data_IF_918821353152
#
_entry.id   IF_918821353152
#
_cell.length_a   1.000
_cell.length_b   1.000
_cell.length_c   1.000
_cell.angle_alpha   90.00
_cell.angle_beta   90.00
_cell.angle_gamma   90.00
#
_symmetry.space_group_name_H-M   'P 1'
#
loop_
_entity.id
_entity.type
_entity.pdbx_description
1 polymer ?
#
# COMPACT_ATOMS: atom_id res chain seq x y z
N UNK A 1 9.33 -11.71 -24.32
CA UNK A 1 8.95 -10.18 -22.84
C UNK A 1 10.80 -10.70 -22.05
N UNK A 2 11.15 -9.34 -21.29
CA UNK A 2 12.27 -9.23 -21.15
C UNK A 2 12.43 -9.71 -19.35
N UNK A 3 13.80 -10.03 -19.16
CA UNK A 3 13.83 -10.65 -17.90
C UNK A 3 13.12 -9.01 -17.07
N UNK A 4 13.67 -8.10 -17.30
CA UNK A 4 12.81 -7.17 -16.18
C UNK A 4 11.10 -7.19 -16.34
N UNK A 5 10.54 -7.09 -17.62
CA UNK A 5 8.98 -7.64 -17.57
C UNK A 5 8.77 -8.67 -16.45
N UNK A 6 9.54 -10.01 -16.71
CA UNK A 6 9.13 -10.46 -15.54
C UNK A 6 9.48 -10.39 -14.17
N UNK A 7 10.38 -9.53 -13.79
CA UNK A 7 11.06 -9.30 -12.45
C UNK A 7 9.48 -8.73 -11.84
N UNK A 8 9.50 -7.15 -12.84
CA UNK A 8 8.41 -6.36 -12.66
C UNK A 8 7.44 -7.10 -12.07
N UNK A 9 6.45 -8.00 -13.11
CA UNK A 9 5.45 -8.72 -13.09
C UNK A 9 5.27 -9.54 -11.76
N UNK A 10 6.33 -10.60 -11.12
CA UNK A 10 6.49 -11.10 -9.67
C UNK A 10 6.38 -10.31 -8.60
N UNK A 11 7.01 -9.49 -8.85
CA UNK A 11 7.30 -8.21 -7.47
C UNK A 11 5.59 -7.44 -7.53
N UNK A 12 5.00 -6.53 -8.62
CA UNK A 12 3.56 -6.54 -8.60
C UNK A 12 2.84 -7.53 -8.13
N UNK A 13 2.78 -8.63 -7.89
CA UNK A 13 2.38 -9.95 -7.68
C UNK A 13 2.54 -10.32 -6.38
N UNK A 14 3.80 -10.18 -5.81
CA UNK A 14 3.88 -9.98 -4.84
C UNK A 14 3.28 -9.48 -4.05
N UNK A 15 3.27 -8.09 -4.02
CA UNK A 15 3.30 -6.98 -3.29
C UNK A 15 1.22 -6.64 -3.22
N UNK A 16 0.57 -7.16 -4.24
CA UNK A 16 -0.50 -7.61 -4.09
C UNK A 16 -1.19 -8.08 -3.46
N UNK A 17 -0.51 -9.34 -3.11
CA UNK A 17 -1.12 -10.67 -2.38
C UNK A 17 0.10 -9.73 -1.10
N UNK A 18 0.50 -9.22 -0.49
CA UNK A 18 1.15 -8.82 0.53
C UNK A 18 0.05 -8.17 0.80
N UNK A 19 -0.23 -6.95 0.32
CA UNK A 19 -1.67 -6.00 0.59
C UNK A 19 -2.58 -6.87 1.35
N UNK A 20 -3.25 -8.19 0.26
CA UNK A 20 -4.51 -8.44 0.57
C UNK A 20 -3.94 -8.74 1.81
N UNK A 21 -3.32 -9.73 1.44
CA UNK A 21 -2.64 -10.44 3.18
C UNK A 21 -3.00 -9.64 4.26
N UNK A 22 -2.03 -8.28 4.54
CA UNK A 22 -2.01 -7.16 5.50
C UNK A 22 -3.67 -6.74 5.59
N UNK A 23 -4.31 -6.44 4.62
CA UNK A 23 -5.64 -6.08 5.30
C UNK A 23 -6.60 -6.88 5.86
N UNK A 24 -6.54 -8.36 5.02
CA UNK A 24 -7.09 -9.71 5.90
C UNK A 24 -6.54 -9.99 7.26
N UNK A 25 -5.69 -10.00 7.60
CA UNK A 25 -4.56 -9.95 8.89
C UNK A 25 -4.83 -8.90 9.72
N UNK A 26 -5.44 -8.03 9.67
CA UNK A 26 -5.89 -6.83 10.00
C UNK A 26 -7.05 -6.63 10.69
N UNK A 27 -8.04 -7.17 9.57
CA UNK A 27 -9.85 -7.66 9.96
C UNK A 27 -9.60 -8.37 10.49
N UNK A 28 -9.78 -9.94 10.07
CA UNK A 28 -9.59 -11.12 10.77
C UNK A 28 -9.31 -11.62 11.88
N UNK A 29 -7.82 -11.27 12.23
CA UNK A 29 -6.71 -11.53 13.28
C UNK A 29 -6.46 -9.93 14.34
N UNK A 30 -6.90 -9.26 14.21
CA UNK A 30 -6.48 -7.69 14.91
C UNK A 30 -5.77 -8.14 16.06
N UNK A 31 -5.61 -9.42 16.79
CA UNK A 31 -4.60 -9.49 18.05
C UNK A 31 -3.42 -10.34 17.47
N UNK A 32 -3.09 -11.25 16.37
CA UNK A 32 -2.22 -11.41 16.00
C UNK A 32 -1.05 -10.58 15.15
N UNK A 33 -2.19 -10.18 14.44
CA UNK A 33 -1.58 -8.62 13.30
C UNK A 33 -0.90 -7.33 14.11
N UNK A 34 -1.27 -7.00 15.32
CA UNK A 34 -1.23 -6.12 16.08
C UNK A 34 -0.14 -6.23 17.31
N UNK A 35 0.22 -8.03 17.11
CA UNK A 35 1.45 -8.32 17.65
C UNK A 35 2.72 -8.98 17.15
N UNK A 36 2.69 -8.86 15.92
CA UNK A 36 3.52 -9.11 14.59
C UNK A 36 3.78 -7.65 14.40
N UNK A 37 3.12 -6.73 14.17
CA UNK A 37 3.77 -5.12 14.14
C UNK A 37 4.41 -4.69 15.51
N UNK A 38 3.87 -4.66 16.31
CA UNK A 38 4.43 -4.04 17.78
C UNK A 38 5.58 -4.84 18.53
N UNK A 39 6.33 -5.47 17.96
CA UNK A 39 7.65 -6.40 18.70
C UNK A 39 8.95 -4.93 18.75
N UNK A 40 8.53 -4.44 20.21
CA UNK A 40 9.63 -3.08 20.57
C UNK A 40 10.73 -3.43 20.45
N UNK A 41 11.76 -4.36 19.38
CA UNK A 41 13.09 -5.10 19.04
C UNK A 41 13.15 -5.21 17.75
N UNK A 42 13.26 -4.34 17.53
CA UNK A 42 13.67 -4.30 15.75
C UNK A 42 12.57 -5.29 14.96
N UNK A 43 12.20 -4.72 13.62
CA UNK A 43 11.38 -5.48 12.38
C UNK A 43 12.91 -5.96 11.83
N UNK A 44 12.44 -7.43 11.72
CA UNK A 44 13.45 -8.23 10.93
C UNK A 44 13.48 -7.81 9.73
N UNK A 45 14.33 -8.26 8.78
CA UNK A 45 14.39 -7.90 7.21
C UNK A 45 13.53 -8.69 6.97
N UNK A 46 12.87 -9.63 7.07
CA UNK A 46 11.47 -10.32 6.25
C UNK A 46 10.23 -9.42 6.68
N UNK A 47 10.68 -9.04 7.98
CA UNK A 47 8.81 -8.09 8.21
C UNK A 47 9.16 -6.54 7.71
N UNK A 48 10.37 -6.17 6.83
CA UNK A 48 10.43 -4.88 6.64
C UNK A 48 10.17 -5.61 4.70
N UNK A 49 10.71 -6.48 4.36
CA UNK A 49 10.30 -6.89 3.21
C UNK A 49 8.60 -7.28 2.84
N UNK A 50 8.32 -7.85 3.93
CA UNK A 50 6.86 -7.56 3.70
C UNK A 50 5.97 -6.64 4.16
N UNK A 51 6.74 -5.37 4.63
CA UNK A 51 5.60 -4.17 4.87
C UNK A 51 5.75 -3.15 3.69
N UNK A 52 7.19 -3.19 2.92
CA UNK A 52 7.93 -2.56 1.87
C UNK A 52 6.39 -3.49 0.78
N UNK A 53 6.73 -4.86 0.67
CA UNK A 53 5.89 -5.10 -0.43
C UNK A 53 3.98 -4.86 -0.79
N UNK A 54 3.52 -5.07 1.24
CA UNK A 54 2.40 -4.36 1.54
C UNK A 54 2.35 -2.81 0.89
N UNK A 55 2.86 -1.73 1.00
CA UNK A 55 3.52 -0.57 0.76
C UNK A 55 3.63 -0.22 -0.55
N UNK A 56 4.12 -1.57 -1.63
CA UNK A 56 4.70 -0.88 -2.95
C UNK A 56 2.96 -1.66 -3.70
N UNK A 57 2.57 -2.45 -2.76
CA UNK A 57 0.85 -2.85 -3.50
C UNK A 57 0.13 -1.96 -3.50
N UNK A 58 0.13 -1.70 -2.43
CA UNK A 58 -0.59 0.08 -2.10
C UNK A 58 -1.03 1.07 -2.94
N UNK A 59 0.69 1.66 -2.95
CA UNK A 59 0.95 2.55 -3.79
C UNK A 59 0.17 2.27 -5.20
N UNK A 60 0.83 1.43 -5.54
CA UNK A 60 0.62 0.84 -7.19
C UNK A 60 -1.15 1.09 -7.52
N UNK A 61 -1.81 0.35 -6.39
CA UNK A 61 -3.97 0.58 -5.97
C UNK A 61 -3.86 2.42 -6.06
N UNK A 62 -3.04 2.80 -5.44
CA UNK A 62 -3.51 4.09 -5.18
C UNK A 62 -3.26 4.80 -6.68
N UNK A 63 -2.02 4.51 -7.55
CA UNK A 63 -1.51 5.19 -8.93
C UNK A 63 -2.68 4.96 -9.38
N UNK A 64 -3.01 3.44 -9.57
CA UNK A 64 -4.11 3.31 -10.73
C UNK A 64 -5.53 3.54 -10.40
N UNK A 65 -5.90 3.74 -8.95
CA UNK A 65 -7.07 4.33 -8.73
C UNK A 65 -7.34 6.10 -8.68
N UNK A 66 -5.71 6.71 -9.04
CA UNK A 66 -5.79 7.94 -8.88
C UNK A 66 -5.74 8.31 -10.38
N UNK A 67 -5.44 7.78 -11.29
CA UNK A 67 -5.25 7.71 -12.66
C UNK A 67 -6.66 7.88 -12.94
N UNK A 68 -7.20 6.54 -12.64
CA UNK A 68 -8.92 6.06 -13.41
C UNK A 68 -9.38 7.05 -12.57
N UNK A 69 -9.46 7.92 -11.60
CA UNK A 69 -10.43 9.07 -10.81
C UNK A 69 -9.99 10.64 -11.72
N UNK A 70 -8.76 10.56 -12.03
CA UNK A 70 -8.13 11.64 -13.26
C UNK A 70 -8.98 11.52 -14.88
N UNK A 71 -9.64 10.36 -14.99
CA UNK A 71 -10.27 10.15 -16.54
C UNK A 71 -10.66 11.68 -16.89
N UNK A 72 -10.78 12.87 -16.67
CA UNK A 72 -11.73 13.96 -16.73
C UNK A 72 -10.74 14.80 -17.45
N UNK A 73 -8.34 14.94 -16.78
CA UNK A 73 -8.09 15.40 -17.39
C UNK A 73 -7.13 14.61 -18.20
N UNK A 74 -7.04 15.77 -19.55
CA UNK A 74 -6.68 15.56 -20.87
C UNK A 74 -5.35 14.89 -21.03
N UNK A 75 -4.90 13.80 -21.60
CA UNK A 75 -3.56 13.26 -22.00
C UNK A 75 -2.43 14.40 -22.39
N UNK A 76 -2.79 15.40 -22.94
CA UNK A 76 -2.21 16.51 -23.62
C UNK A 76 -1.67 17.47 -22.40
N UNK A 77 -2.31 17.79 -21.56
CA UNK A 77 -2.06 18.54 -20.55
C UNK A 77 -0.93 18.08 -19.55
N UNK A 78 0.10 18.57 -19.98
CA UNK A 78 1.78 18.12 -19.60
C UNK A 78 2.65 18.80 -20.14
N UNK A 79 3.85 18.22 -19.74
CA UNK A 79 5.21 19.32 -20.62
C UNK A 79 5.68 17.83 -21.63
N UNK A 80 5.85 18.45 -22.65
CA UNK A 80 7.20 17.39 -23.61
C UNK A 80 7.95 17.54 -22.98
N UNK A 81 8.71 16.00 -23.19
CA UNK A 81 10.59 15.90 -22.69
C UNK A 81 11.40 15.98 -23.63
N UNK A 82 12.52 15.56 -23.63
CA UNK A 82 13.48 15.78 -24.87
C UNK A 82 13.39 14.99 -26.08
N UNK A 83 12.86 14.02 -25.58
CA UNK A 83 12.46 12.63 -26.61
C UNK A 83 10.99 13.21 -27.46
N UNK A 84 10.58 14.20 -27.17
CA UNK A 84 9.16 14.69 -27.75
C UNK A 84 7.50 14.06 -27.47
N UNK A 85 8.20 13.22 -25.78
CA UNK A 85 7.01 12.18 -25.15
C UNK A 85 6.39 13.74 -24.34
N UNK A 86 4.93 13.87 -24.49
CA UNK A 86 4.11 14.27 -23.58
C UNK A 86 3.97 13.50 -22.40
N UNK A 87 4.17 13.84 -21.17
CA UNK A 87 4.60 13.78 -19.73
C UNK A 87 3.06 14.40 -18.69
N UNK A 88 2.14 13.34 -18.92
CA UNK A 88 0.80 14.04 -18.63
C UNK A 88 0.59 14.34 -16.74
N UNK A 89 0.29 15.44 -17.01
CA UNK A 89 -0.15 15.96 -15.35
C UNK A 89 -0.60 15.25 -14.50
N UNK A 90 -1.32 14.37 -14.85
CA UNK A 90 -2.20 13.62 -14.37
C UNK A 90 -1.38 12.22 -13.87
N UNK A 91 -0.47 11.68 -14.26
CA UNK A 91 0.84 10.77 -14.03
C UNK A 91 1.28 11.09 -12.33
N UNK A 92 1.58 13.10 -12.93
CA UNK A 92 2.74 13.43 -11.25
C UNK A 92 1.35 13.50 -10.65
N UNK A 93 -0.22 14.04 -10.84
CA UNK A 93 -0.51 13.63 -9.56
C UNK A 93 -0.70 12.36 -9.09
N UNK A 94 -1.02 10.89 -9.79
CA UNK A 94 -1.22 9.84 -9.63
C UNK A 94 0.23 9.50 -8.39
N UNK A 95 1.22 9.81 -9.19
CA UNK A 95 2.52 9.72 -8.20
C UNK A 95 2.66 10.25 -6.73
N UNK A 96 2.14 11.50 -6.77
CA UNK A 96 2.20 12.52 -5.46
C UNK A 96 1.24 11.65 -4.73
N UNK A 97 -0.12 11.57 -5.09
CA UNK A 97 -1.13 10.58 -4.46
C UNK A 97 -0.13 9.25 -3.68
N UNK A 98 0.16 8.55 -4.49
CA UNK A 98 0.62 7.05 -4.28
C UNK A 98 1.34 7.25 -3.47
N UNK A 99 2.80 8.56 -3.01
CA UNK A 99 3.77 8.50 -2.21
C UNK A 99 3.12 9.29 -1.06
N UNK A 100 2.23 9.93 -0.86
CA UNK A 100 1.72 10.85 0.02
C UNK A 100 0.80 10.06 1.04
N UNK A 101 0.04 9.35 0.40
CA UNK A 101 -1.25 8.70 0.98
C UNK A 101 -0.75 7.00 1.34
N UNK A 102 0.08 6.38 0.98
CA UNK A 102 0.27 5.39 1.40
C UNK A 102 0.33 5.14 2.81
N UNK A 103 1.75 5.72 3.37
CA UNK A 103 1.48 5.84 4.74
C UNK A 103 0.66 6.15 5.64
N UNK A 104 0.36 6.82 5.47
CA UNK A 104 -1.08 7.52 6.07
C UNK A 104 -2.11 6.30 5.94
N UNK A 105 -2.68 5.50 4.85
CA UNK A 105 -3.48 4.80 5.10
C UNK A 105 -3.19 3.25 5.35
N UNK A 106 -1.76 2.79 5.24
CA UNK A 106 -1.25 1.71 5.74
C UNK A 106 -1.17 1.60 7.69
N UNK A 107 -1.22 3.20 8.12
CA UNK A 107 -1.11 3.45 9.20
C UNK A 107 -2.91 3.06 9.90
N UNK A 108 -3.50 3.95 9.04
CA UNK A 108 -5.11 3.79 9.08
C UNK A 108 -5.59 2.29 9.56
N UNK A 109 -4.82 1.60 8.56
CA UNK A 109 -5.26 0.33 8.24
C UNK A 109 -4.84 -0.50 10.02
N UNK A 110 -3.64 -0.25 10.43
CA UNK A 110 -3.07 -0.66 11.76
C UNK A 110 -3.75 -0.20 13.05
N UNK A 111 -4.49 1.35 12.76
CA UNK A 111 -5.17 1.47 13.80
C UNK A 111 -6.03 1.18 14.47
N UNK A 112 -7.00 0.88 12.79
CA UNK A 112 -8.51 0.00 13.16
C UNK A 112 -8.02 -1.09 13.82
N UNK A 113 -7.69 -1.73 13.50
CA UNK A 113 -6.80 -3.03 13.88
C UNK A 113 -6.83 -2.91 15.05
N UNK A 114 -6.00 -2.11 15.50
CA UNK A 114 -5.68 -2.05 17.37
C UNK A 114 -7.11 -1.45 17.90
N UNK A 115 -7.66 -0.57 17.42
CA UNK A 115 -8.90 0.28 18.35
C UNK A 115 -9.72 -1.09 18.04
N UNK A 116 -9.87 -2.31 17.16
CA UNK A 116 -10.66 -3.29 16.90
C UNK A 116 -10.11 -4.50 18.42
N UNK A 117 -8.95 -4.70 18.46
CA UNK A 117 -8.08 -5.71 19.35
C UNK A 117 -9.19 -4.79 20.97
N UNK A 118 -8.69 -3.68 21.25
CA UNK A 118 -9.07 -3.27 22.56
C UNK A 118 -10.12 -2.82 22.80
N UNK A 119 -11.41 -3.41 21.53
CA UNK A 119 -13.10 -3.11 21.62
C UNK A 119 -13.07 -4.68 21.92
N UNK A 120 -12.09 -5.49 21.21
CA UNK A 120 -12.31 -7.07 21.83
C UNK A 120 -12.62 -7.37 23.33
N UNK A 121 -11.01 -6.67 24.02
CA UNK A 121 -10.24 -7.05 25.10
C UNK A 121 -11.50 -6.37 26.28
N UNK A 122 -12.00 -5.50 26.02
CA UNK A 122 -12.47 -4.29 26.64
C UNK A 122 -14.24 -5.30 26.94
N UNK A 123 -13.99 -6.16 26.20
CA UNK A 123 -15.63 -7.33 25.96
C UNK A 123 -15.01 -8.32 26.52
N UNK A 124 -14.05 -8.88 27.27
CA UNK A 124 -13.73 -9.61 27.98
C UNK A 124 -12.96 -9.27 29.45
N UNK A 125 -13.84 -8.80 30.08
CA UNK A 125 -13.63 -8.91 31.45
C UNK A 125 -13.70 -10.31 32.37
N UNK A 126 -12.17 -10.51 32.21
CA UNK A 126 -11.75 -12.15 33.65
C UNK A 126 -11.57 -12.40 32.57
N UNK A 127 -10.56 -12.80 32.13
CA UNK A 127 -9.11 -14.41 31.72
C UNK A 127 -8.50 -14.28 32.96
#
# INVERSE_FOLDING_TARGET
MSVITMIAGAVSTASLIALIHYVWSAYFQPQAFVRRAHIQSGMSPLKWTYFGLAWLGLAIMIYGGTQSALFWMPDDWGWTDEDGDVQPLRSYFAVAAAMLLTFPALGFIYRAAADRWDAIERKRPGS
#
